data_IF_178560732159
#
_entry.id   IF_178560732159
#
_cell.length_a   1.000
_cell.length_b   1.000
_cell.length_c   1.000
_cell.angle_alpha   90.00
_cell.angle_beta   90.00
_cell.angle_gamma   90.00
#
_symmetry.space_group_name_H-M   'P 1'
#
loop_
_entity.id
_entity.type
_entity.pdbx_description
1 polymer ?
#
# COMPACT_ATOMS: atom_id res chain seq x y z
N UNK A 1 -11.82 38.97 21.50
CA UNK A 1 -12.60 38.53 20.80
C UNK A 1 -12.07 37.43 19.48
N UNK A 2 -12.26 36.33 19.09
CA UNK A 2 -11.36 35.44 18.27
C UNK A 2 -11.96 35.96 17.29
N UNK A 3 -10.45 36.14 16.39
CA UNK A 3 -10.59 36.67 14.97
C UNK A 3 -11.44 35.50 13.99
N UNK A 4 -12.41 36.05 13.34
CA UNK A 4 -13.75 34.77 12.49
C UNK A 4 -13.01 34.24 11.84
N UNK A 5 -11.65 34.32 10.92
CA UNK A 5 -10.61 33.83 10.13
C UNK A 5 -10.09 32.59 11.04
N UNK A 6 -9.93 32.63 12.17
CA UNK A 6 -9.46 31.84 13.05
C UNK A 6 -10.52 30.48 13.39
N UNK A 7 -11.59 31.11 13.58
CA UNK A 7 -12.40 30.58 13.70
C UNK A 7 -13.11 29.72 12.75
N UNK A 8 -13.12 30.35 11.48
CA UNK A 8 -13.50 29.89 10.52
C UNK A 8 -12.03 28.33 10.23
N UNK A 9 -11.13 28.42 10.37
CA UNK A 9 -9.72 27.83 10.26
C UNK A 9 -10.25 26.46 11.12
N UNK A 10 -10.27 26.69 12.52
CA UNK A 10 -10.81 25.85 13.44
C UNK A 10 -11.93 24.62 12.96
N UNK A 11 -12.56 25.61 12.86
CA UNK A 11 -14.21 25.18 12.34
C UNK A 11 -13.50 23.65 11.07
N UNK A 12 -12.67 24.52 10.23
CA UNK A 12 -12.50 23.45 8.83
C UNK A 12 -11.78 21.86 9.44
N UNK A 13 -10.73 22.75 9.85
CA UNK A 13 -9.87 21.96 10.71
C UNK A 13 -10.79 20.96 11.36
N UNK A 14 -11.29 21.30 12.55
CA UNK A 14 -11.99 19.90 13.09
C UNK A 14 -12.94 19.04 12.29
N UNK A 15 -13.76 19.67 11.07
CA UNK A 15 -14.60 18.82 10.02
C UNK A 15 -13.34 17.65 9.46
N UNK A 16 -12.39 18.49 8.93
CA UNK A 16 -11.45 17.99 7.96
C UNK A 16 -10.71 16.66 8.58
N UNK A 17 -10.20 16.74 10.04
CA UNK A 17 -10.02 15.76 10.36
C UNK A 17 -10.84 14.93 11.43
N UNK A 18 -12.57 15.08 11.17
CA UNK A 18 -13.58 14.48 12.30
C UNK A 18 -13.40 12.84 11.95
N UNK A 19 -14.01 12.06 12.40
CA UNK A 19 -13.71 10.78 13.10
C UNK A 19 -14.26 9.78 11.60
N UNK A 20 -15.17 10.55 10.57
CA UNK A 20 -15.91 9.67 9.71
C UNK A 20 -15.40 10.37 8.41
N UNK A 21 -14.56 11.49 8.64
CA UNK A 21 -13.91 12.63 7.23
C UNK A 21 -13.48 12.04 6.38
N UNK A 22 -13.73 11.91 4.61
CA UNK A 22 -13.18 11.77 3.86
C UNK A 22 -12.45 12.70 3.02
N UNK A 23 -12.74 13.54 3.59
CA UNK A 23 -12.29 15.14 2.89
C UNK A 23 -10.50 15.24 2.32
N UNK A 24 -9.74 14.40 3.96
CA UNK A 24 -8.25 14.09 3.15
C UNK A 24 -8.25 13.61 2.58
N UNK A 25 -9.11 12.55 1.95
CA UNK A 25 -9.18 12.36 0.52
C UNK A 25 -8.79 12.47 -0.83
N UNK A 26 -9.47 13.89 -1.09
CA UNK A 26 -9.78 14.95 -1.94
C UNK A 26 -8.47 15.36 -2.48
N UNK A 27 -7.82 15.62 -2.17
CA UNK A 27 -6.67 16.39 -2.40
C UNK A 27 -5.47 15.26 -3.07
N UNK A 28 -4.90 13.98 -2.44
CA UNK A 28 -4.51 13.03 -3.10
C UNK A 28 -5.15 12.26 -4.09
N UNK A 29 -6.32 12.37 -3.85
CA UNK A 29 -6.81 11.64 -5.50
C UNK A 29 -6.67 12.69 -6.50
N UNK A 30 -6.89 14.03 -6.15
CA UNK A 30 -7.27 14.99 -7.53
C UNK A 30 -5.60 14.94 -8.32
N UNK A 31 -4.10 14.88 -7.18
CA UNK A 31 -2.89 14.83 -7.23
C UNK A 31 -3.23 13.00 -7.90
N UNK A 32 -3.58 12.21 -7.53
CA UNK A 32 -3.29 11.20 -8.42
C UNK A 32 -4.21 11.08 -10.11
N UNK A 33 -5.95 11.60 -10.47
CA UNK A 33 -5.89 11.84 -10.72
C UNK A 33 -5.52 12.52 -12.08
N UNK A 34 -5.05 13.76 -12.09
CA UNK A 34 -4.10 15.04 -12.41
C UNK A 34 -2.96 13.82 -13.22
N UNK A 35 -2.53 13.46 -12.58
CA UNK A 35 -1.05 12.22 -12.68
C UNK A 35 -1.53 11.27 -14.03
N UNK A 36 -2.43 10.96 -13.77
CA UNK A 36 -2.80 9.84 -14.53
C UNK A 36 -3.88 10.72 -15.94
N UNK A 37 -4.71 11.60 -16.19
CA UNK A 37 -4.91 11.90 -16.78
C UNK A 37 -3.70 12.87 -17.76
N UNK A 38 -2.94 13.29 -16.74
CA UNK A 38 -1.42 13.84 -17.75
C UNK A 38 -0.80 12.66 -18.61
N UNK A 39 -0.29 11.64 -17.89
CA UNK A 39 -0.01 10.72 -18.63
C UNK A 39 -0.61 10.32 -19.95
N UNK A 40 -2.05 9.92 -19.83
CA UNK A 40 -2.60 9.73 -21.06
C UNK A 40 -2.61 10.69 -21.73
N UNK A 41 -2.68 11.69 -21.63
CA UNK A 41 -2.44 13.37 -22.82
C UNK A 41 -1.57 13.09 -23.26
N UNK A 42 0.29 12.37 -22.38
CA UNK A 42 1.27 12.77 -23.14
C UNK A 42 1.37 11.03 -24.12
N UNK A 43 0.68 10.77 -24.18
CA UNK A 43 0.73 9.06 -24.41
C UNK A 43 1.62 8.41 -23.68
N UNK A 44 1.78 8.52 -22.56
CA UNK A 44 2.86 7.70 -21.39
C UNK A 44 1.92 7.17 -20.64
N UNK A 45 2.27 5.61 -20.30
CA UNK A 45 1.88 4.62 -19.38
C UNK A 45 2.05 5.02 -18.29
N UNK A 46 0.73 4.96 -17.28
CA UNK A 46 1.20 5.60 -16.06
C UNK A 46 2.11 4.33 -15.34
N UNK A 47 1.63 2.82 -15.05
CA UNK A 47 2.28 1.95 -14.51
C UNK A 47 3.49 1.92 -14.68
N UNK A 48 4.25 2.55 -16.05
CA UNK A 48 5.69 2.85 -16.60
C UNK A 48 6.26 4.01 -16.23
N UNK A 49 5.54 4.81 -15.06
CA UNK A 49 6.04 5.92 -14.15
C UNK A 49 6.38 5.59 -12.93
N UNK A 50 7.91 5.25 -12.77
CA UNK A 50 8.63 4.51 -12.03
C UNK A 50 8.35 5.50 -10.45
N UNK A 51 9.18 6.84 -11.06
CA UNK A 51 9.13 7.96 -9.78
C UNK A 51 7.92 8.01 -8.98
N UNK A 52 6.62 8.15 -9.83
CA UNK A 52 5.41 8.47 -9.63
C UNK A 52 5.19 6.92 -8.45
N UNK A 53 5.15 5.87 -8.88
CA UNK A 53 4.96 4.86 -8.11
C UNK A 53 5.92 4.68 -6.58
N UNK A 54 7.25 5.42 -6.68
CA UNK A 54 7.70 5.20 -5.66
C UNK A 54 7.62 6.73 -4.56
N UNK A 55 7.14 7.61 -5.24
CA UNK A 55 6.31 8.50 -4.84
C UNK A 55 4.98 7.96 -3.46
N UNK A 56 4.45 7.22 -4.17
CA UNK A 56 3.29 6.18 -3.56
C UNK A 56 3.79 5.58 -2.34
N UNK A 57 5.00 4.77 -2.30
CA UNK A 57 5.01 3.86 -1.44
C UNK A 57 5.98 4.92 -0.30
N UNK A 58 6.90 5.67 -0.69
CA UNK A 58 7.60 6.50 0.09
C UNK A 58 6.33 7.18 0.98
N UNK A 59 5.46 7.80 0.27
CA UNK A 59 4.11 8.60 1.09
C UNK A 59 3.69 7.63 2.27
N UNK A 60 3.30 6.32 1.45
CA UNK A 60 2.78 5.13 2.84
C UNK A 60 3.71 5.06 3.47
N UNK A 61 5.02 4.92 3.81
CA UNK A 61 5.73 4.08 4.48
C UNK A 61 6.02 5.44 5.33
N UNK A 62 6.61 6.70 4.82
CA UNK A 62 6.25 7.54 5.95
C UNK A 62 5.24 7.82 6.67
N UNK A 63 4.24 7.74 6.28
CA UNK A 63 2.99 8.41 6.93
C UNK A 63 2.96 7.46 7.85
N UNK A 64 3.02 5.86 7.40
CA UNK A 64 2.73 4.97 8.15
C UNK A 64 4.04 4.76 9.71
N UNK A 65 4.90 5.03 9.19
CA UNK A 65 6.12 5.45 10.04
C UNK A 65 5.93 6.35 11.32
N UNK A 66 5.13 7.90 10.74
CA UNK A 66 4.95 8.79 11.46
C UNK A 66 4.00 8.17 12.51
N UNK A 67 2.55 7.66 11.89
CA UNK A 67 1.84 7.13 12.91
C UNK A 67 2.34 6.22 13.58
N UNK A 68 2.77 5.49 13.47
CA UNK A 68 3.75 4.61 14.51
C UNK A 68 4.45 5.22 15.51
N UNK A 69 5.37 6.12 15.38
CA UNK A 69 6.14 6.71 16.16
C UNK A 69 4.87 7.59 17.12
N UNK A 70 4.01 8.27 16.81
CA UNK A 70 3.35 9.05 17.76
C UNK A 70 1.89 7.85 18.55
N UNK A 71 1.91 7.09 17.75
CA UNK A 71 0.68 6.24 18.43
C UNK A 71 -0.48 6.78 19.02
N UNK A 72 -0.82 7.93 18.19
CA UNK A 72 -1.94 8.93 18.95
C UNK A 72 -2.50 9.60 18.00
N UNK A 73 -3.83 9.16 18.02
CA UNK A 73 -4.42 9.98 16.95
C UNK A 73 -5.04 11.44 16.97
N UNK A 74 -4.83 11.56 17.88
CA UNK A 74 -4.92 13.16 18.45
C UNK A 74 -3.86 13.96 17.86
N UNK A 75 -2.61 13.04 17.32
CA UNK A 75 -1.35 14.02 17.18
C UNK A 75 -0.87 13.74 15.59
N UNK A 76 -1.27 12.57 15.11
CA UNK A 76 -1.11 11.95 13.97
C UNK A 76 -2.10 10.95 13.49
N UNK A 77 -3.17 11.40 13.02
CA UNK A 77 -3.99 10.19 12.70
C UNK A 77 -3.38 9.16 11.16
N UNK A 78 -3.89 7.89 11.74
CA UNK A 78 -3.13 6.64 10.62
C UNK A 78 -4.30 6.79 9.91
N UNK A 79 -5.41 7.54 9.71
CA UNK A 79 -6.23 7.59 8.49
C UNK A 79 -5.64 8.52 7.32
N UNK A 80 -4.91 9.71 7.54
CA UNK A 80 -4.07 10.08 6.44
C UNK A 80 -3.19 8.98 5.54
N UNK A 81 -2.71 8.50 6.06
CA UNK A 81 -1.83 7.51 5.46
C UNK A 81 -2.77 6.64 4.69
N UNK A 82 -3.63 6.31 5.59
CA UNK A 82 -5.00 5.25 4.87
C UNK A 82 -5.53 6.13 3.85
N UNK A 83 -5.87 7.52 3.42
CA UNK A 83 -6.41 7.90 2.40
C UNK A 83 -5.95 8.32 1.01
N UNK A 84 -4.21 8.38 1.67
CA UNK A 84 -3.42 8.40 0.76
C UNK A 84 -2.90 7.41 0.22
N UNK A 85 -3.00 6.07 0.66
CA UNK A 85 -2.90 4.77 -0.25
C UNK A 85 -4.48 4.57 -1.32
N UNK A 86 -5.48 5.23 -0.38
CA UNK A 86 -6.61 4.27 -1.04
C UNK A 86 -6.94 5.57 -2.31
N UNK A 87 -6.64 6.65 -2.16
CA UNK A 87 -6.25 7.67 -3.13
C UNK A 87 -5.57 7.02 -4.59
N UNK A 88 -4.14 6.45 -4.46
CA UNK A 88 -4.00 6.10 -5.15
C UNK A 88 -4.37 4.49 -6.05
N UNK A 89 -4.91 3.74 -5.12
CA UNK A 89 -5.40 2.45 -5.51
C UNK A 89 -6.51 2.22 -6.13
N UNK A 90 -7.57 3.45 -6.06
CA UNK A 90 -8.89 4.15 -7.06
C UNK A 90 -7.88 4.41 -8.47
N UNK A 91 -7.30 5.37 -8.77
CA UNK A 91 -6.63 5.37 -10.07
C UNK A 91 -6.15 4.06 -10.22
N UNK A 92 -5.14 3.17 -9.66
CA UNK A 92 -4.34 2.25 -9.98
C UNK A 92 -5.59 1.10 -10.43
N UNK A 93 -6.80 0.62 -9.99
CA UNK A 93 -7.37 -0.34 -10.90
C UNK A 93 -8.40 -0.05 -11.88
N UNK A 94 -8.53 1.63 -11.83
CA UNK A 94 -8.90 2.08 -13.53
C UNK A 94 -7.70 1.92 -14.60
N UNK A 95 -6.86 1.91 -14.22
CA UNK A 95 -5.24 1.91 -14.70
C UNK A 95 -4.87 0.65 -15.24
N UNK A 96 -5.14 -0.91 -14.29
CA UNK A 96 -5.11 -1.83 -14.47
C UNK A 96 -6.08 -2.74 -15.10
N UNK A 97 -7.58 -2.06 -15.29
CA UNK A 97 -8.45 -2.60 -15.74
C UNK A 97 -8.26 -2.32 -17.69
N UNK A 98 -7.73 -1.06 -17.32
CA UNK A 98 -8.03 -0.76 -18.92
C UNK A 98 -6.41 -1.07 -19.69
N UNK A 99 -5.36 -1.64 -18.96
CA UNK A 99 -4.39 -2.28 -19.20
C UNK A 99 -4.92 -4.17 -19.91
N UNK A 100 -6.10 -4.30 -18.88
CA UNK A 100 -6.34 -5.80 -18.68
C UNK A 100 -5.63 -6.73 -17.79
N UNK A 101 -4.61 -5.82 -17.04
CA UNK A 101 -4.08 -6.53 -16.17
C UNK A 101 -4.81 -7.28 -14.85
N UNK A 102 -5.68 -8.25 -15.38
CA UNK A 102 -6.25 -8.93 -13.93
C UNK A 102 -5.76 -9.12 -12.57
N UNK A 103 -4.20 -9.93 -12.55
CA UNK A 103 -3.25 -9.70 -11.49
C UNK A 103 -3.15 -8.94 -10.44
N UNK A 104 -2.85 -7.45 -11.25
CA UNK A 104 -2.98 -6.38 -10.63
C UNK A 104 -4.10 -5.40 -10.31
N UNK A 105 -5.05 -6.07 -10.90
CA UNK A 105 -6.30 -5.55 -10.65
C UNK A 105 -6.88 -6.28 -9.27
N UNK A 106 -6.70 -7.11 -9.05
CA UNK A 106 -7.17 -8.14 -7.91
C UNK A 106 -6.33 -7.23 -7.10
N UNK A 107 -4.81 -7.58 -7.12
CA UNK A 107 -4.07 -6.46 -6.07
C UNK A 107 -4.11 -5.16 -5.72
N UNK A 108 -4.98 -4.49 -6.59
CA UNK A 108 -5.06 -3.34 -6.12
C UNK A 108 -6.27 -2.87 -5.61
N UNK A 109 -7.09 -3.88 -5.87
CA UNK A 109 -8.87 -4.12 -5.32
C UNK A 109 -8.69 -4.79 -3.94
N UNK A 110 -7.68 -5.42 -3.95
CA UNK A 110 -7.13 -6.21 -2.23
C UNK A 110 -6.90 -4.63 -1.38
N UNK A 111 -6.05 -4.46 -1.25
CA UNK A 111 -5.55 -2.93 -1.08
C UNK A 111 -6.63 -1.96 -1.03
N UNK A 112 -6.99 -1.44 -1.36
CA UNK A 112 -8.48 -1.12 -1.15
C UNK A 112 -9.22 -1.14 -0.16
N UNK A 113 -9.80 -2.60 -0.73
CA UNK A 113 -10.42 -2.75 0.31
C UNK A 113 -10.14 -3.15 1.63
N UNK A 114 -8.52 -3.84 1.78
CA UNK A 114 -8.10 -3.28 3.73
C UNK A 114 -7.78 -2.07 3.85
N UNK A 115 -7.75 -1.07 3.08
CA UNK A 115 -7.74 -0.03 3.26
C UNK A 115 -9.05 0.95 3.64
N UNK A 116 -9.91 0.33 3.14
CA UNK A 116 -11.26 1.03 3.56
C UNK A 116 -12.30 -0.36 4.98
N UNK A 117 -11.72 -1.07 5.04
CA UNK A 117 -11.72 -2.17 6.03
C UNK A 117 -10.91 -1.39 7.11
N UNK A 118 -9.82 -0.82 7.36
CA UNK A 118 -8.91 -0.23 8.02
C UNK A 118 -9.43 1.27 8.45
N UNK A 119 -9.88 1.62 7.60
CA UNK A 119 -10.42 3.52 8.23
C UNK A 119 -11.66 3.33 8.94
N UNK A 120 -12.66 2.11 8.25
CA UNK A 120 -13.78 2.00 9.13
C UNK A 120 -13.84 1.18 10.25
N UNK A 121 -12.61 0.30 11.01
CA UNK A 121 -12.94 -0.43 12.12
C UNK A 121 -11.93 -0.56 12.57
N UNK A 122 -12.73 0.17 14.11
CA UNK A 122 -12.15 0.86 15.34
C UNK A 122 -10.73 0.16 15.56
N UNK A 123 -10.86 -1.70 15.57
CA UNK A 123 -10.01 -2.25 16.29
C UNK A 123 -8.85 -2.56 15.14
N UNK A 124 -8.94 -2.05 13.96
CA UNK A 124 -7.54 -2.04 12.57
C UNK A 124 -6.73 -0.48 12.96
N UNK A 125 -7.69 0.64 13.87
CA UNK A 125 -7.02 1.51 14.34
C UNK A 125 -5.97 1.52 15.37
N UNK A 126 -6.85 1.00 16.29
CA UNK A 126 -6.13 0.69 17.90
C UNK A 126 -4.56 -0.16 17.66
N UNK A 127 -4.86 -1.30 16.76
CA UNK A 127 -3.68 -2.00 16.58
C UNK A 127 -2.79 -1.34 15.36
N UNK A 128 -3.61 0.17 14.90
CA UNK A 128 -2.05 0.27 13.90
C UNK A 128 -2.15 -0.13 12.68
N UNK A 129 -3.09 -0.99 12.30
CA UNK A 129 -3.15 -2.10 11.27
C UNK A 129 -2.71 -1.70 9.74
N UNK A 130 -2.79 -0.47 9.75
CA UNK A 130 -2.37 -0.18 8.00
C UNK A 130 -1.09 0.33 8.30
N UNK A 131 -0.90 1.24 8.96
CA UNK A 131 0.66 1.82 9.84
C UNK A 131 1.54 0.73 9.24
N UNK A 132 1.37 -0.61 10.19
CA UNK A 132 2.26 -1.72 9.74
C UNK A 132 2.04 -2.50 8.52
N UNK A 133 1.17 -2.63 7.76
CA UNK A 133 0.72 -2.75 6.45
C UNK A 133 1.30 -1.99 5.57
N UNK A 134 1.74 -0.49 5.41
CA UNK A 134 2.48 0.68 4.72
C UNK A 134 3.70 -0.01 5.07
N UNK A 135 4.47 -0.85 5.71
CA UNK A 135 5.68 -1.56 6.17
C UNK A 135 6.18 -2.74 4.99
N UNK A 136 4.94 -3.25 4.57
CA UNK A 136 5.13 -4.23 3.61
C UNK A 136 5.64 -3.82 2.27
N UNK A 137 5.32 -2.60 2.25
CA UNK A 137 5.67 -1.47 0.81
C UNK A 137 7.89 -1.81 0.49
N UNK A 138 7.71 -1.25 1.92
CA UNK A 138 10.05 -1.50 2.04
C UNK A 138 10.36 -2.54 1.30
N UNK A 139 9.68 -3.48 0.87
CA UNK A 139 10.29 -4.45 -0.28
C UNK A 139 9.93 -4.10 -1.35
N UNK A 140 9.13 -2.60 -2.10
CA UNK A 140 9.61 -2.24 -3.41
C UNK A 140 10.34 -2.05 -3.88
N UNK A 141 10.99 -0.49 -3.61
CA UNK A 141 12.30 -0.10 -3.35
C UNK A 141 13.30 -1.04 -4.23
N UNK A 142 13.70 -1.97 -3.58
CA UNK A 142 14.63 -3.13 -3.64
C UNK A 142 14.17 -4.15 -4.93
N UNK A 143 12.52 -3.99 -5.13
CA UNK A 143 12.28 -4.26 -6.35
C UNK A 143 12.47 -3.85 -7.83
N UNK A 144 12.57 -1.87 -7.61
CA UNK A 144 13.20 -1.64 -8.65
C UNK A 144 14.29 -1.53 -8.60
N UNK A 145 15.57 -1.42 -7.94
CA UNK A 145 16.72 -1.91 -7.93
C UNK A 145 16.91 -3.24 -8.65
N UNK A 146 16.68 -3.95 -7.96
CA UNK A 146 16.50 -5.29 -8.99
C UNK A 146 15.87 -5.57 -10.48
N UNK A 147 14.99 -5.03 -10.89
CA UNK A 147 14.42 -5.22 -12.57
C UNK A 147 15.22 -3.76 -12.99
N UNK A 148 15.98 -2.80 -12.68
CA UNK A 148 16.72 -2.15 -13.44
C UNK A 148 18.02 -2.33 -13.78
N UNK A 149 18.76 -2.61 -12.56
CA UNK A 149 20.10 -3.66 -12.23
C UNK A 149 20.32 -5.11 -13.20
N UNK A 150 18.85 -5.81 -13.11
CA UNK A 150 19.27 -6.98 -13.18
C UNK A 150 20.08 -7.31 -12.77
N UNK A 151 20.97 -7.30 -11.52
CA UNK A 151 22.04 -7.98 -11.35
C UNK A 151 21.65 -8.58 -9.88
N UNK A 152 22.38 -9.74 -9.93
CA UNK A 152 21.74 -11.05 -9.04
C UNK A 152 21.68 -10.46 -7.50
N UNK A 153 22.52 -9.97 -7.28
CA UNK A 153 22.86 -9.76 -5.66
C UNK A 153 21.55 -8.89 -5.19
N UNK A 154 20.98 -7.62 -6.20
CA UNK A 154 20.08 -6.94 -5.70
C UNK A 154 18.74 -7.36 -6.02
N UNK A 155 18.38 -9.00 -7.11
CA UNK A 155 17.19 -9.68 -6.65
C UNK A 155 17.33 -10.24 -5.38
N UNK A 156 18.70 -10.90 -5.03
CA UNK A 156 18.48 -11.17 -3.92
C UNK A 156 17.96 -10.79 -2.38
N UNK A 157 18.57 -9.76 -2.38
CA UNK A 157 17.53 -8.46 -1.34
C UNK A 157 16.86 -8.28 -1.30
N UNK A 158 16.29 -7.91 -2.65
CA UNK A 158 14.53 -8.38 -3.00
C UNK A 158 14.37 -9.10 -2.48
N UNK A 159 14.30 -10.24 -2.60
CA UNK A 159 13.78 -11.69 -2.32
C UNK A 159 13.36 -12.02 -0.95
N UNK A 160 14.56 -11.50 -0.12
CA UNK A 160 14.88 -10.94 1.17
C UNK A 160 14.20 -10.23 1.97
N UNK A 161 14.15 -9.06 1.77
CA UNK A 161 13.20 -8.03 1.74
C UNK A 161 11.72 -8.13 1.92
N UNK A 162 11.05 -8.82 0.29
CA UNK A 162 10.14 -9.50 -0.06
C UNK A 162 9.79 -10.61 1.51
N UNK A 163 10.21 -11.56 1.62
CA UNK A 163 10.18 -12.63 2.97
C UNK A 163 10.23 -11.89 4.12
N UNK A 164 10.54 -11.34 4.21
CA UNK A 164 10.59 -10.27 5.98
C UNK A 164 9.42 -9.63 5.80
N UNK A 165 9.51 -8.62 5.04
CA UNK A 165 8.29 -7.64 4.57
C UNK A 165 6.71 -8.82 3.91
N UNK A 166 6.51 -9.37 3.77
CA UNK A 166 5.40 -10.04 3.44
C UNK A 166 5.19 -11.53 3.21
N UNK A 167 5.89 -12.08 3.51
CA UNK A 167 5.73 -13.52 4.20
C UNK A 167 5.60 -13.54 5.58
N UNK A 168 6.70 -13.20 6.28
CA UNK A 168 6.58 -13.27 7.54
C UNK A 168 5.70 -12.37 8.41
N UNK A 169 5.83 -10.76 8.38
CA UNK A 169 5.03 -9.76 8.55
C UNK A 169 3.33 -10.22 8.38
N UNK A 170 3.14 -10.33 7.21
CA UNK A 170 1.26 -10.61 6.99
C UNK A 170 0.15 -11.81 8.42
N UNK A 171 1.54 -13.00 8.44
CA UNK A 171 0.91 -14.29 9.22
C UNK A 171 1.30 -13.11 11.12
N UNK A 172 2.31 -12.32 11.18
CA UNK A 172 2.46 -11.74 12.55
C UNK A 172 0.67 -10.65 12.76
N UNK A 173 0.64 -9.95 11.63
CA UNK A 173 -0.82 -8.98 11.63
C UNK A 173 -1.90 -9.87 11.54
N UNK A 174 -2.09 -11.30 10.95
CA UNK A 174 -3.48 -11.95 11.32
C UNK A 174 -3.14 -12.50 13.01
N UNK A 175 -1.89 -12.65 13.34
CA UNK A 175 -1.92 -13.30 14.81
C UNK A 175 -2.82 -12.04 15.71
N UNK A 176 -2.43 -10.99 15.56
CA UNK A 176 -2.42 -9.84 16.40
C UNK A 176 -3.81 -9.30 16.12
N UNK A 177 -5.26 -9.18 14.92
CA UNK A 177 -6.04 -9.22 14.91
C UNK A 177 -6.62 -10.61 15.80
N UNK A 178 -6.32 -11.80 15.66
CA UNK A 178 -6.81 -13.10 16.45
C UNK A 178 -6.52 -12.42 18.19
N UNK A 179 -5.27 -12.01 18.42
CA UNK A 179 -5.31 -11.40 20.11
C UNK A 179 -6.20 -10.66 20.55
N UNK A 180 -6.48 -9.31 19.19
CA UNK A 180 -7.64 -9.05 19.62
C UNK A 180 -9.27 -9.14 19.49
N UNK A 181 -9.32 -10.85 19.60
CA UNK A 181 -10.64 -11.41 19.10
C UNK A 181 -11.21 -11.60 17.96
N UNK A 182 -10.43 -11.12 17.33
CA UNK A 182 -11.13 -11.42 15.58
C UNK A 182 -10.61 -13.14 15.20
N UNK A 183 -11.32 -13.62 15.33
CA UNK A 183 -11.79 -15.20 14.84
C UNK A 183 -11.72 -14.84 13.18
N UNK A 184 -11.04 -16.37 12.82
CA UNK A 184 -10.54 -16.45 11.63
C UNK A 184 -11.32 -16.68 10.60
N UNK A 185 -12.77 -16.75 10.80
CA UNK A 185 -14.12 -16.38 9.79
C UNK A 185 -14.32 -14.99 10.03
N UNK A 186 -14.08 -14.12 10.57
CA UNK A 186 -14.01 -12.64 10.77
C UNK A 186 -13.14 -12.12 9.40
N UNK A 187 -14.15 -11.21 8.97
CA UNK A 187 -14.04 -10.56 7.41
C UNK A 187 -12.72 -10.11 7.05
N UNK A 188 -12.38 -9.88 8.32
CA UNK A 188 -10.60 -9.07 8.43
C UNK A 188 -9.40 -10.18 7.86
N UNK A 189 -9.79 -10.83 8.72
CA UNK A 189 -8.69 -12.42 8.97
C UNK A 189 -9.02 -13.08 7.43
N UNK A 190 -9.89 -13.27 7.11
CA UNK A 190 -10.36 -13.33 5.83
C UNK A 190 -9.58 -12.69 4.18
N UNK A 191 -9.64 -11.28 4.69
CA UNK A 191 -9.25 -9.90 3.48
C UNK A 191 -8.00 -10.45 3.80
N UNK A 192 -6.96 -10.61 4.64
CA UNK A 192 -5.50 -10.35 5.23
C UNK A 192 -5.32 -11.93 4.92
N UNK A 193 -5.51 -12.98 4.75
CA UNK A 193 -5.80 -14.30 4.08
C UNK A 193 -6.00 -14.49 2.78
N UNK A 194 -6.50 -13.80 1.95
CA UNK A 194 -6.83 -13.69 0.36
C UNK A 194 -5.39 -12.91 -0.03
N UNK A 195 -5.28 -11.71 0.61
CA UNK A 195 -3.96 -10.70 0.56
C UNK A 195 -2.87 -11.74 0.50
N UNK A 196 -2.68 -12.75 1.93
CA UNK A 196 -1.97 -13.06 2.01
C UNK A 196 -1.23 -14.57 0.58
N UNK A 197 -2.35 -15.01 0.04
CA UNK A 197 -2.77 -16.11 -0.51
C UNK A 197 -1.63 -15.20 -2.10
N UNK A 198 -2.44 -13.70 -2.46
CA UNK A 198 -1.56 -13.36 -3.53
C UNK A 198 -0.34 -12.98 -3.24
N UNK A 199 0.52 -12.70 -2.25
CA UNK A 199 1.91 -12.60 -1.78
C UNK A 199 2.60 -14.01 -2.01
N UNK A 200 1.89 -14.95 -1.43
CA UNK A 200 2.58 -16.13 -2.05
C UNK A 200 2.44 -16.45 -3.34
N UNK A 201 1.71 -16.43 -3.83
CA UNK A 201 1.61 -16.29 -5.61
C UNK A 201 2.91 -15.97 -6.18
N UNK A 202 3.20 -14.46 -5.70
CA UNK A 202 4.04 -13.53 -6.20
C UNK A 202 5.34 -14.05 -5.55
N UNK A 203 5.52 -15.13 -4.59
CA UNK A 203 6.70 -15.49 -4.18
C UNK A 203 7.07 -16.83 -4.46
N UNK A 204 6.27 -17.22 -5.10
CA UNK A 204 6.47 -18.57 -5.79
C UNK A 204 7.00 -17.92 -7.24
N UNK A 205 6.66 -16.87 -7.46
CA UNK A 205 7.19 -16.25 -8.86
C UNK A 205 9.16 -16.30 -8.53
N UNK A 206 9.20 -15.20 -7.52
CA UNK A 206 10.71 -15.21 -6.91
C UNK A 206 11.50 -16.58 -6.49
N UNK A 207 10.63 -17.69 -5.72
CA UNK A 207 11.68 -18.51 -5.49
C UNK A 207 11.97 -19.56 -7.07
N UNK A 208 10.98 -19.43 -7.86
CA UNK A 208 11.23 -20.04 -9.22
C UNK A 208 12.58 -19.17 -9.84
N UNK A 209 12.55 -18.12 -10.14
CA UNK A 209 13.55 -17.14 -10.84
C UNK A 209 14.86 -17.36 -9.95
N UNK A 210 15.33 -17.04 -8.31
CA UNK A 210 16.30 -17.50 -7.51
C UNK A 210 16.88 -19.48 -8.23
N UNK A 211 16.02 -20.21 -8.06
CA UNK A 211 16.14 -21.38 -8.42
C UNK A 211 16.63 -21.71 -10.28
N UNK A 212 15.86 -21.32 -10.81
CA UNK A 212 16.72 -21.30 -12.42
C UNK A 212 17.38 -20.38 -12.37
N UNK A 213 18.09 -19.01 -11.73
CA UNK A 213 19.03 -18.93 -11.66
C UNK A 213 20.34 -19.44 -11.70
N UNK A 214 20.22 -19.73 -10.28
CA UNK A 214 21.44 -20.74 -9.66
C UNK A 214 21.63 -22.08 -10.33
N UNK A 215 20.23 -22.67 -10.85
CA UNK A 215 20.86 -24.06 -11.54
C UNK A 215 21.04 -23.61 -13.17
N UNK A 216 21.53 -21.96 -13.75
CA UNK A 216 22.02 -21.74 -14.76
C UNK A 216 20.79 -21.67 -15.86
N UNK A 217 19.92 -22.08 -15.84
CA UNK A 217 18.20 -22.42 -16.43
C UNK A 217 18.03 -21.07 -17.13
N UNK A 218 18.34 -20.06 -17.37
CA UNK A 218 17.81 -18.96 -17.22
C UNK A 218 17.93 -18.80 -19.19
N UNK A 219 16.64 -19.06 -19.65
CA UNK A 219 16.05 -18.92 -20.48
C UNK A 219 16.41 -17.43 -20.75
N UNK A 220 16.43 -16.77 -22.04
CA UNK A 220 16.40 -15.55 -22.08
C UNK A 220 15.45 -14.42 -22.28
N UNK A 221 14.52 -15.32 -22.11
CA UNK A 221 12.86 -14.88 -22.65
C UNK A 221 11.64 -14.22 -21.57
N UNK A 222 11.97 -14.31 -20.36
CA UNK A 222 10.97 -14.23 -19.22
C UNK A 222 11.70 -13.15 -18.10
N UNK A 223 12.82 -12.01 -18.30
CA UNK A 223 12.72 -11.58 -17.77
C UNK A 223 12.35 -9.57 -17.69
#
# INVERSE_FOLDING_TARGET
MSNPLFLGLYKFWSVYNGDTSFLPLYLPLLFWVVSYTYCRFVRREFHKWTLLHSFHNFGAIVLGLISLYYDNDAVFSERLSILWSMAYFLVDIVDCIVRGDVAYTVHATFCLLLGVANYTTPVCRELRMNSKAALLECSTPFLYVAKTTRHPAHFILFALAFTLCRIVWVPVLSLQLKQAGRGYTDYLQLALCGFYCLNLFWYAKILRILYDGATGKIDKKEV
#
